data_IF_160634972588
#
_entry.id   IF_160634972588
#
_cell.length_a   1.000
_cell.length_b   1.000
_cell.length_c   1.000
_cell.angle_alpha   90.00
_cell.angle_beta   90.00
_cell.angle_gamma   90.00
#
_symmetry.space_group_name_H-M   'P 1'
#
loop_
_entity.id
_entity.type
_entity.pdbx_description
1 polymer ?
#
# COMPACT_ATOMS: atom_id res chain seq x y z
N UNK A 1 19.51 -4.75 12.79
CA UNK A 1 18.81 -5.05 11.39
C UNK A 1 18.53 -6.95 11.94
N UNK A 2 17.13 -7.14 11.68
CA UNK A 2 16.62 -8.77 11.52
C UNK A 2 17.20 -9.27 9.91
N UNK A 3 18.28 -10.11 9.57
CA UNK A 3 18.33 -10.11 8.17
C UNK A 3 17.95 -11.84 7.72
N UNK A 4 17.29 -11.80 6.16
CA UNK A 4 16.67 -12.94 6.43
C UNK A 4 17.56 -13.97 5.74
N UNK A 5 17.46 -15.59 6.17
CA UNK A 5 18.04 -16.53 6.01
C UNK A 5 18.75 -16.84 4.21
N UNK A 6 19.63 -16.40 3.58
CA UNK A 6 19.80 -16.34 1.85
C UNK A 6 20.01 -17.73 2.05
N UNK A 7 20.14 -18.63 2.94
CA UNK A 7 20.41 -20.17 2.33
C UNK A 7 18.88 -20.86 2.05
N UNK A 8 17.98 -20.08 2.78
CA UNK A 8 16.31 -20.49 2.69
C UNK A 8 15.68 -19.56 1.46
N UNK A 9 15.80 -18.25 1.37
CA UNK A 9 15.95 -17.80 0.20
C UNK A 9 16.30 -18.41 -1.15
N UNK A 10 17.54 -18.59 -1.46
CA UNK A 10 17.63 -19.25 -2.56
C UNK A 10 17.31 -20.75 -3.12
N UNK A 11 16.50 -21.60 -1.54
CA UNK A 11 16.20 -22.70 -1.54
C UNK A 11 14.39 -22.09 -2.44
N UNK A 12 13.60 -21.60 -1.80
CA UNK A 12 12.81 -20.84 -2.16
C UNK A 12 12.44 -20.36 -3.75
N UNK A 13 13.73 -19.79 -4.09
CA UNK A 13 14.13 -19.08 -5.64
C UNK A 13 14.10 -20.41 -6.59
N UNK A 14 14.51 -21.37 -6.08
CA UNK A 14 15.13 -22.76 -7.18
C UNK A 14 13.25 -23.49 -6.87
N UNK A 15 12.67 -23.36 -6.01
CA UNK A 15 11.42 -24.06 -5.67
C UNK A 15 10.50 -22.99 -6.24
N UNK A 16 10.38 -21.89 -6.82
CA UNK A 16 9.83 -21.35 -7.19
C UNK A 16 9.83 -21.24 -9.01
N UNK A 17 11.25 -21.38 -9.41
CA UNK A 17 11.68 -21.43 -10.74
C UNK A 17 11.33 -22.66 -11.20
N UNK A 18 11.47 -23.81 -10.33
CA UNK A 18 11.16 -25.13 -10.65
C UNK A 18 9.76 -25.26 -10.94
N UNK A 19 8.12 -24.46 -10.30
CA UNK A 19 7.32 -24.58 -10.67
C UNK A 19 6.47 -23.29 -11.67
N UNK A 20 7.65 -22.52 -11.96
CA UNK A 20 7.05 -21.53 -13.19
C UNK A 20 7.70 -22.31 -14.41
N UNK A 21 8.53 -22.91 -14.20
CA UNK A 21 8.78 -23.81 -15.44
C UNK A 21 7.80 -24.97 -15.93
N UNK A 22 7.02 -25.85 -15.07
CA UNK A 22 6.34 -26.38 -15.08
C UNK A 22 4.07 -25.87 -15.38
N UNK A 23 4.60 -24.56 -14.66
CA UNK A 23 3.85 -23.68 -15.03
C UNK A 23 3.47 -23.09 -16.54
N UNK A 24 4.73 -22.80 -17.20
CA UNK A 24 4.81 -22.42 -18.34
C UNK A 24 4.69 -23.74 -19.17
N UNK A 25 5.31 -24.64 -19.27
CA UNK A 25 5.02 -25.84 -19.44
C UNK A 25 3.54 -26.02 -19.99
N UNK A 26 2.92 -26.05 -18.82
CA UNK A 26 1.04 -26.82 -18.54
C UNK A 26 0.10 -26.06 -18.88
N UNK A 27 0.34 -24.58 -18.85
CA UNK A 27 -0.59 -23.37 -19.08
C UNK A 27 -0.21 -22.06 -19.91
N UNK A 28 1.05 -22.46 -20.37
CA UNK A 28 1.40 -21.99 -21.77
C UNK A 28 1.98 -20.34 -20.26
N UNK A 29 2.20 -20.19 -19.23
CA UNK A 29 2.49 -19.08 -18.62
C UNK A 29 2.35 -19.17 -17.04
N UNK A 30 3.76 -18.38 -16.47
CA UNK A 30 3.45 -18.45 -15.17
C UNK A 30 2.72 -18.35 -14.19
N UNK A 31 1.97 -18.57 -13.06
CA UNK A 31 1.26 -17.81 -12.31
C UNK A 31 1.68 -16.80 -11.62
N UNK A 32 0.89 -15.40 -11.15
CA UNK A 32 1.11 -14.39 -10.72
C UNK A 32 1.89 -14.54 -9.18
N UNK A 33 1.33 -15.50 -8.31
CA UNK A 33 2.05 -15.90 -7.15
C UNK A 33 3.18 -16.43 -7.22
N UNK A 34 3.56 -17.15 -8.19
CA UNK A 34 5.03 -17.72 -8.18
C UNK A 34 5.96 -16.69 -8.89
N UNK A 35 5.35 -15.96 -9.86
CA UNK A 35 6.49 -14.88 -10.03
C UNK A 35 6.25 -14.04 -8.73
N UNK A 36 5.68 -13.56 -8.24
CA UNK A 36 6.24 -13.09 -7.24
C UNK A 36 7.05 -13.29 -6.06
N UNK A 37 7.00 -14.28 -5.91
CA UNK A 37 7.73 -15.93 -5.30
C UNK A 37 9.21 -15.66 -5.31
N UNK A 38 9.42 -15.97 -6.98
CA UNK A 38 10.51 -15.45 -7.43
C UNK A 38 10.92 -13.93 -7.05
N UNK A 39 10.18 -12.91 -7.61
CA UNK A 39 11.09 -11.93 -7.83
C UNK A 39 11.34 -11.12 -6.39
N UNK A 40 10.26 -11.37 -5.10
CA UNK A 40 10.59 -11.06 -3.88
C UNK A 40 11.90 -11.84 -2.98
N UNK A 41 11.99 -13.47 -3.71
CA UNK A 41 13.56 -13.93 -3.37
C UNK A 41 14.59 -13.27 -3.82
N UNK A 42 14.61 -12.65 -5.10
CA UNK A 42 15.75 -12.10 -5.96
C UNK A 42 16.02 -10.34 -5.27
N UNK A 43 15.02 -9.94 -5.37
CA UNK A 43 15.03 -8.56 -3.92
C UNK A 43 15.64 -8.91 -3.37
N UNK A 44 15.53 -9.81 -2.38
CA UNK A 44 16.27 -9.94 -0.93
C UNK A 44 17.34 -10.76 -0.93
N UNK A 45 18.12 -11.12 -2.27
CA UNK A 45 19.15 -11.41 -2.96
C UNK A 45 20.46 -10.56 -2.80
N UNK A 46 19.30 -9.24 -3.48
CA UNK A 46 20.17 -8.02 -4.21
C UNK A 46 20.59 -8.09 -6.07
N UNK A 47 20.08 -9.46 -6.31
CA UNK A 47 20.12 -10.06 -7.53
C UNK A 47 19.47 -9.74 -8.58
N UNK A 48 20.19 -8.66 -9.76
CA UNK A 48 19.66 -7.79 -11.04
C UNK A 48 18.28 -8.71 -11.67
N UNK A 49 18.23 -9.73 -11.80
CA UNK A 49 16.79 -10.98 -12.22
C UNK A 49 15.54 -10.07 -11.65
N UNK A 50 15.65 -9.40 -10.52
CA UNK A 50 14.79 -9.35 -9.40
C UNK A 50 13.94 -7.83 -10.14
N UNK A 51 14.45 -7.29 -11.16
CA UNK A 51 13.62 -6.42 -12.05
C UNK A 51 12.61 -7.23 -13.08
N UNK A 52 13.29 -7.65 -13.52
CA UNK A 52 12.38 -8.62 -14.55
C UNK A 52 10.93 -9.21 -13.88
N UNK A 53 11.15 -9.96 -12.92
CA UNK A 53 10.52 -10.72 -12.40
C UNK A 53 9.52 -9.75 -11.67
N UNK A 54 9.95 -8.30 -10.87
CA UNK A 54 9.12 -7.88 -10.56
C UNK A 54 7.80 -6.88 -11.59
N UNK A 55 8.33 -6.75 -12.36
CA UNK A 55 7.88 -6.55 -13.85
C UNK A 55 6.57 -7.24 -14.20
N UNK A 56 7.00 -8.47 -14.21
CA UNK A 56 6.38 -9.29 -15.22
C UNK A 56 5.53 -9.88 -14.16
N UNK A 57 5.62 -9.06 -12.57
CA UNK A 57 4.79 -9.57 -11.67
C UNK A 57 3.74 -8.32 -12.03
N UNK A 58 3.94 -7.12 -11.89
CA UNK A 58 3.19 -6.29 -11.91
C UNK A 58 1.87 -6.43 -13.16
N UNK A 59 2.65 -7.23 -14.44
CA UNK A 59 1.38 -6.89 -15.20
C UNK A 59 0.51 -8.57 -15.17
N UNK A 60 0.80 -9.31 -13.94
CA UNK A 60 0.12 -10.22 -13.99
C UNK A 60 -0.83 -10.01 -12.61
N UNK A 61 -0.56 -8.98 -11.67
CA UNK A 61 -1.35 -8.50 -10.53
C UNK A 61 -2.78 -7.98 -10.79
N UNK A 62 -2.75 -7.25 -12.14
CA UNK A 62 -4.13 -6.88 -12.69
C UNK A 62 -4.87 -5.55 -12.11
N UNK A 63 -5.47 -6.00 -10.96
CA UNK A 63 -6.45 -4.29 -10.58
C UNK A 63 -6.00 -3.91 -8.83
N UNK A 64 -4.36 -5.07 -8.40
CA UNK A 64 -4.50 -4.88 -7.04
C UNK A 64 -3.55 -3.91 -6.57
N UNK A 65 -4.41 -2.73 -6.61
CA UNK A 65 -3.16 -1.43 -6.71
C UNK A 65 -2.13 -1.38 -5.81
N UNK A 66 -2.12 -1.68 -4.57
CA UNK A 66 -1.47 -1.85 -3.34
C UNK A 66 -0.29 -2.61 -3.44
N UNK A 67 -0.32 -4.30 -4.22
CA UNK A 67 0.41 -4.85 -4.74
C UNK A 67 1.50 -4.01 -5.78
N UNK A 68 0.80 -3.47 -6.73
CA UNK A 68 1.58 -2.81 -7.81
C UNK A 68 2.22 -1.71 -7.21
N UNK A 69 1.54 -0.92 -6.17
CA UNK A 69 2.72 -0.04 -5.80
C UNK A 69 3.46 -0.94 -4.80
N UNK A 70 3.70 -1.71 -4.16
CA UNK A 70 5.09 -2.43 -3.01
C UNK A 70 6.00 -2.69 -4.46
N UNK A 71 5.59 -3.55 -5.35
CA UNK A 71 6.44 -3.68 -6.83
C UNK A 71 7.15 -2.57 -7.21
N UNK A 72 6.52 -1.55 -7.66
CA UNK A 72 7.26 -0.34 -7.60
C UNK A 72 8.16 0.41 -6.59
N UNK A 73 7.91 0.36 -5.38
CA UNK A 73 8.66 0.81 -4.18
C UNK A 73 9.99 0.17 -4.81
N UNK A 74 9.68 -1.74 -4.45
CA UNK A 74 11.18 -2.76 -4.54
C UNK A 74 11.93 -2.08 -5.69
N UNK A 75 11.62 -1.61 -6.58
CA UNK A 75 11.71 -1.34 -8.40
C UNK A 75 12.46 0.20 -7.90
N UNK A 76 12.28 1.03 -6.76
CA UNK A 76 12.58 2.44 -6.70
C UNK A 76 11.97 3.36 -7.30
N UNK A 77 11.16 2.68 -7.97
CA UNK A 77 10.03 3.85 -8.78
C UNK A 77 8.68 4.48 -8.07
N UNK A 78 9.62 5.56 -7.40
CA UNK A 78 8.64 6.33 -6.06
C UNK A 78 7.22 7.03 -6.72
N UNK A 79 7.67 7.14 -8.21
CA UNK A 79 6.53 8.48 -8.16
C UNK A 79 5.45 7.57 -8.65
N UNK A 80 5.81 6.03 -9.64
CA UNK A 80 4.66 4.89 -10.17
C UNK A 80 4.04 4.14 -8.29
N UNK A 81 4.84 4.50 -7.39
CA UNK A 81 4.60 3.51 -6.42
C UNK A 81 3.41 4.39 -5.70
N UNK A 82 3.93 5.89 -5.26
CA UNK A 82 2.72 6.86 -4.64
C UNK A 82 1.66 6.38 -5.55
N UNK A 83 1.39 6.65 -7.24
CA UNK A 83 0.20 6.62 -7.70
C UNK A 83 -0.18 6.21 -7.11
N UNK A 84 0.06 4.26 -7.40
CA UNK A 84 -0.72 3.37 -7.25
C UNK A 84 -1.31 2.94 -5.72
N UNK A 85 0.25 3.61 -4.51
CA UNK A 85 -0.93 3.51 -3.13
C UNK A 85 -2.14 4.64 -3.06
N UNK A 86 -2.03 6.15 -3.81
CA UNK A 86 -3.37 6.27 -3.72
C UNK A 86 -4.42 6.05 -4.16
N UNK A 87 -4.24 5.36 -5.50
CA UNK A 87 -5.27 4.77 -5.96
C UNK A 87 -6.12 3.96 -4.84
N UNK A 88 -5.16 3.07 -3.96
CA UNK A 88 -5.36 1.92 -3.49
C UNK A 88 -6.14 2.49 -2.51
N UNK A 89 -5.82 3.43 -1.63
CA UNK A 89 -6.46 4.28 -0.29
C UNK A 89 -7.30 4.73 -0.71
N UNK A 90 -7.82 5.57 -1.98
CA UNK A 90 -9.26 5.95 -2.19
C UNK A 90 -10.06 4.96 -2.71
N UNK A 91 -9.63 3.56 -2.96
CA UNK A 91 -10.61 2.40 -3.24
C UNK A 91 -11.24 1.86 -1.89
N UNK A 92 -10.23 2.19 -0.95
CA UNK A 92 -10.44 1.50 0.62
C UNK A 92 -11.64 2.68 1.17
N UNK A 93 -10.95 3.89 0.93
CA UNK A 93 -11.72 4.69 1.77
C UNK A 93 -13.36 4.27 1.33
N UNK A 94 -13.22 4.87 0.09
CA UNK A 94 -15.09 5.06 -0.61
C UNK A 94 -15.70 3.24 0.26
N UNK A 95 -15.39 1.89 0.91
CA UNK A 95 -15.74 1.53 1.34
C UNK A 95 -15.04 0.78 2.42
N UNK A 96 -15.02 1.90 3.17
CA UNK A 96 -14.62 2.07 4.96
C UNK A 96 -15.85 1.64 5.45
N UNK A 97 -15.67 0.49 6.37
CA UNK A 97 -16.50 0.36 7.63
C UNK A 97 -15.89 0.11 8.77
N UNK A 98 -16.21 1.75 9.71
CA UNK A 98 -15.47 1.75 10.62
C UNK A 98 -15.76 0.96 12.01
N UNK A 99 -16.73 -0.40 11.89
CA UNK A 99 -17.72 -1.81 12.78
C UNK A 99 -16.86 -2.54 11.88
N UNK A 100 -16.12 -2.84 11.16
CA UNK A 100 -15.53 -3.59 10.57
C UNK A 100 -13.95 -3.83 10.74
N UNK A 101 -13.24 -4.30 11.79
CA UNK A 101 -11.89 -4.36 11.91
C UNK A 101 -10.98 -5.11 10.91
N UNK A 102 -11.55 -5.93 9.84
CA UNK A 102 -10.74 -6.04 8.85
C UNK A 102 -10.86 -4.66 7.56
N UNK A 103 -12.05 -4.53 7.35
CA UNK A 103 -12.08 -2.89 6.42
C UNK A 103 -11.40 -1.67 7.31
N UNK A 104 -10.94 -1.68 8.58
CA UNK A 104 -10.42 -0.53 9.25
C UNK A 104 -8.32 -0.82 8.67
N UNK A 105 -8.24 -1.85 9.34
CA UNK A 105 -6.64 -2.86 9.10
C UNK A 105 -6.40 -2.65 7.43
N UNK A 106 -7.16 -2.76 6.78
CA UNK A 106 -6.52 -2.70 5.34
C UNK A 106 -6.73 -1.23 4.58
N UNK A 107 -7.82 -0.24 5.13
CA UNK A 107 -8.09 1.05 4.83
C UNK A 107 -6.64 1.73 5.76
N UNK A 108 -6.26 1.39 6.60
CA UNK A 108 -4.46 2.18 7.49
C UNK A 108 -3.76 1.87 6.88
N UNK A 109 -3.73 0.31 6.53
CA UNK A 109 -2.49 0.17 5.62
C UNK A 109 -1.93 0.72 4.56
N UNK A 110 -3.50 0.98 3.66
CA UNK A 110 -3.58 1.96 2.77
C UNK A 110 -3.32 3.24 2.91
N UNK A 111 -3.54 3.66 3.87
CA UNK A 111 -3.01 4.94 3.91
C UNK A 111 -1.74 5.45 3.83
N UNK A 112 -1.27 4.44 4.94
CA UNK A 112 -0.18 4.80 5.27
C UNK A 112 1.10 4.80 4.39
N UNK A 113 0.66 3.61 3.22
CA UNK A 113 1.25 3.68 2.09
C UNK A 113 0.98 4.53 0.85
N UNK A 114 0.23 5.65 1.26
CA UNK A 114 -0.23 6.45 0.30
C UNK A 114 0.46 7.52 1.03
N UNK A 115 0.79 7.86 2.31
CA UNK A 115 0.82 9.16 2.99
C UNK A 115 0.39 9.47 3.81
N UNK A 116 -1.14 8.90 3.90
CA UNK A 116 -1.88 9.89 4.96
C UNK A 116 -1.64 9.04 6.22
N UNK A 117 -0.57 9.77 7.00
CA UNK A 117 -0.34 8.84 7.95
C UNK A 117 -1.16 9.72 9.29
N UNK A 118 -1.81 10.64 9.14
CA UNK A 118 -2.21 11.29 10.27
C UNK A 118 -3.96 9.89 10.32
N UNK A 119 -4.67 9.75 8.73
CA UNK A 119 -5.57 9.03 8.96
C UNK A 119 -4.71 7.35 9.41
N UNK A 120 -4.00 7.07 8.88
CA UNK A 120 -3.19 5.61 8.98
C UNK A 120 -3.18 5.28 10.92
N UNK A 121 -2.60 6.61 11.46
CA UNK A 121 -2.74 6.37 13.04
C UNK A 121 -3.81 6.29 13.58
N UNK A 122 -5.02 7.56 12.95
CA UNK A 122 -6.68 7.19 13.62
C UNK A 122 -6.92 6.18 13.34
N UNK A 123 -7.19 5.28 12.19
CA UNK A 123 -7.72 3.95 11.64
C UNK A 123 -6.76 3.00 12.65
N UNK A 124 -5.38 2.78 13.14
CA UNK A 124 -4.43 1.66 13.87
C UNK A 124 -5.21 1.85 15.20
N UNK A 125 -5.37 3.13 15.64
CA UNK A 125 -6.33 3.68 16.50
C UNK A 125 -7.84 2.83 17.26
N UNK A 126 -8.60 3.73 16.13
CA UNK A 126 -9.87 2.95 16.27
C UNK A 126 -9.74 1.13 15.97
N UNK A 127 -8.92 0.67 14.94
CA UNK A 127 -8.56 -1.00 15.39
C UNK A 127 -8.46 -1.40 16.67
N UNK A 128 -7.62 -1.01 17.50
CA UNK A 128 -7.19 -1.01 19.05
C UNK A 128 -8.59 -1.08 19.81
N UNK A 129 -9.89 -0.63 19.22
CA UNK A 129 -11.11 -0.03 20.12
C UNK A 129 -11.85 -1.91 19.61
N UNK A 130 -11.94 -2.39 18.42
CA UNK A 130 -12.90 -2.97 17.80
C UNK A 130 -11.99 -4.33 18.44
N UNK A 131 -10.50 -4.91 18.16
CA UNK A 131 -9.42 -5.78 18.49
C UNK A 131 -8.56 -5.36 19.57
N UNK A 132 -8.35 -5.90 20.40
CA UNK A 132 -7.83 -5.25 21.55
C UNK A 132 -6.08 -5.77 21.50
N UNK A 133 -6.53 -7.19 20.98
CA UNK A 133 -5.08 -7.80 20.41
C UNK A 133 -3.28 -6.71 20.16
N UNK A 134 -2.76 -7.01 21.10
CA UNK A 134 -1.66 -6.18 20.49
C UNK A 134 -0.47 -6.56 20.11
N UNK A 135 -0.63 -7.53 19.62
CA UNK A 135 0.27 -8.88 18.62
C UNK A 135 -0.11 -8.52 17.10
N UNK A 136 -0.84 -7.87 16.50
CA UNK A 136 -1.51 -7.15 15.54
C UNK A 136 -0.27 -6.35 14.82
N UNK A 137 0.24 -6.64 13.35
CA UNK A 137 0.89 -5.95 12.57
C UNK A 137 0.55 -4.22 12.71
N UNK A 138 -1.15 -3.82 12.42
CA UNK A 138 -1.54 -2.88 12.62
C UNK A 138 -1.47 -1.72 13.26
N UNK A 139 -1.25 -2.36 14.80
CA UNK A 139 -0.29 -1.31 15.75
C UNK A 139 0.89 -1.01 15.39
N UNK A 140 1.76 -1.87 14.63
CA UNK A 140 3.11 -1.65 14.43
C UNK A 140 3.13 -0.50 13.33
N UNK A 141 2.01 -0.20 12.26
CA UNK A 141 1.31 0.56 11.32
C UNK A 141 1.28 1.67 11.73
N UNK A 142 0.33 1.91 12.88
CA UNK A 142 0.19 2.76 13.58
C UNK A 142 1.44 3.50 14.36
N UNK A 143 2.29 2.85 15.02
CA UNK A 143 3.70 3.28 15.13
C UNK A 143 4.62 4.24 14.66
N UNK A 144 4.43 3.11 13.12
CA UNK A 144 4.82 3.87 12.20
C UNK A 144 4.50 5.16 11.33
N UNK A 145 3.07 5.00 11.39
CA UNK A 145 2.04 6.26 11.25
C UNK A 145 2.77 7.20 12.00
N UNK A 146 2.53 7.61 13.19
CA UNK A 146 3.06 8.29 14.28
C UNK A 146 4.77 8.74 14.06
N UNK A 147 5.42 7.74 14.06
CA UNK A 147 7.10 8.38 13.80
C UNK A 147 7.25 9.08 12.38
N UNK A 148 6.41 8.63 11.48
CA UNK A 148 6.44 9.33 9.64
C UNK A 148 6.26 10.90 10.51
N UNK A 149 4.73 11.27 11.21
CA UNK A 149 3.86 12.46 11.15
C UNK A 149 4.91 13.16 12.02
N UNK A 150 6.11 12.61 13.33
CA UNK A 150 6.40 13.44 14.22
C UNK A 150 7.85 13.75 14.01
N UNK A 151 8.70 12.51 13.58
CA UNK A 151 10.00 12.50 13.50
C UNK A 151 10.51 11.33 14.02
N UNK A 152 9.81 11.20 15.31
CA UNK A 152 10.03 10.33 16.36
C UNK A 152 10.90 8.96 16.06
N UNK A 153 12.39 8.98 15.75
CA UNK A 153 12.61 7.76 15.13
C UNK A 153 12.82 6.42 16.22
N UNK A 154 12.80 7.06 17.30
CA UNK A 154 12.70 6.18 18.91
C UNK A 154 11.52 5.10 18.66
N UNK A 155 10.08 6.07 17.76
CA UNK A 155 9.00 4.71 17.58
C UNK A 155 8.99 4.22 16.44
N UNK A 156 9.78 4.63 15.39
CA UNK A 156 9.82 3.47 14.27
C UNK A 156 11.13 2.31 14.94
N UNK A 157 12.01 2.80 15.65
CA UNK A 157 12.93 1.72 16.22
C UNK A 157 11.86 0.50 16.89
N UNK A 158 10.95 0.83 17.58
CA UNK A 158 9.76 0.05 18.37
C UNK A 158 9.24 -0.63 17.94
N UNK A 159 8.66 -0.19 16.76
CA UNK A 159 8.01 -0.70 15.68
C UNK A 159 8.62 -1.48 14.72
N UNK A 160 9.85 -1.49 14.26
CA UNK A 160 10.62 -2.47 13.42
C UNK A 160 11.33 -3.39 14.07
N UNK A 161 11.52 -3.31 15.56
CA UNK A 161 11.66 -4.32 16.11
C UNK A 161 10.49 -5.63 16.94
N UNK A 162 8.97 -4.96 17.11
CA UNK A 162 7.83 -5.51 16.65
C UNK A 162 7.50 -6.04 16.06
N UNK A 163 7.93 -5.43 14.26
CA UNK A 163 7.78 -5.95 13.28
C UNK A 163 8.85 -7.59 12.76
N UNK A 164 10.21 -7.04 13.87
CA UNK A 164 11.29 -8.09 13.17
C UNK A 164 10.64 -9.71 14.53
N UNK A 165 9.74 -9.04 15.75
CA UNK A 165 9.40 -10.74 16.43
C UNK A 165 8.49 -10.88 15.70
N UNK A 166 7.58 -10.21 15.25
CA UNK A 166 6.26 -11.20 14.84
C UNK A 166 7.10 -11.97 13.10
N UNK A 167 7.58 -11.06 12.78
CA UNK A 167 8.32 -12.21 11.24
C UNK A 167 9.25 -13.83 12.43
N UNK A 168 9.64 -13.37 13.30
CA UNK A 168 10.71 -14.80 14.07
C UNK A 168 9.62 -15.25 15.06
N UNK A 169 8.34 -15.41 15.57
CA UNK A 169 7.22 -15.90 16.15
C UNK A 169 6.31 -16.66 14.93
N UNK A 170 6.07 -15.58 13.89
CA UNK A 170 5.13 -16.57 12.62
C UNK A 170 6.34 -17.56 11.80
N UNK A 171 7.43 -16.94 11.29
CA UNK A 171 8.34 -17.52 10.45
C UNK A 171 8.13 -17.47 9.71
N UNK A 172 7.70 -16.25 9.37
CA UNK A 172 7.43 -15.32 7.85
C UNK A 172 8.83 -15.44 7.03
N UNK A 173 8.58 -15.67 5.94
CA UNK A 173 9.23 -15.38 4.75
C UNK A 173 8.97 -14.13 3.81
N UNK A 174 10.51 -13.99 3.18
CA UNK A 174 10.51 -12.96 2.30
C UNK A 174 9.76 -13.65 0.75
N UNK A 175 9.25 -14.30 1.07
CA UNK A 175 8.62 -15.30 -0.65
C UNK A 175 7.03 -14.92 -0.33
N UNK A 176 6.23 -14.71 1.13
CA UNK A 176 5.07 -14.49 1.07
C UNK A 176 4.40 -13.52 0.34
N UNK A 177 2.94 -14.52 -0.17
CA UNK A 177 2.80 -13.49 -1.56
C UNK A 177 1.44 -12.78 -1.19
N UNK A 178 0.87 -11.93 -1.73
CA UNK A 178 -0.80 -11.55 -2.42
C UNK A 178 -1.07 -10.54 -1.21
N UNK A 179 -0.29 -9.90 -0.37
CA UNK A 179 -0.43 -9.02 0.34
C UNK A 179 1.26 -8.04 0.64
N UNK A 180 0.99 -6.97 0.96
CA UNK A 180 2.03 -6.16 1.84
C UNK A 180 2.32 -7.09 3.00
N UNK A 181 3.43 -8.05 2.53
CA UNK A 181 3.94 -8.89 3.97
C UNK A 181 4.95 -8.35 4.88
N UNK A 182 5.06 -8.99 6.36
CA UNK A 182 5.68 -8.84 7.38
C UNK A 182 7.14 -8.26 6.90
N UNK A 183 8.06 -8.54 5.76
CA UNK A 183 9.35 -7.98 5.55
C UNK A 183 8.97 -7.12 4.87
N UNK A 184 8.27 -6.29 4.03
CA UNK A 184 7.96 -5.01 3.27
C UNK A 184 8.05 -3.97 4.52
N UNK A 185 6.76 -4.57 5.78
CA UNK A 185 6.56 -3.51 6.61
C UNK A 185 7.89 -3.44 7.57
N UNK A 186 8.32 -4.44 7.83
CA UNK A 186 9.76 -4.03 8.58
C UNK A 186 11.15 -3.38 7.78
N UNK A 187 11.02 -3.36 6.43
CA UNK A 187 11.66 -2.65 5.98
C UNK A 187 11.20 -1.10 5.99
N UNK A 188 10.35 -0.84 5.19
CA UNK A 188 9.31 0.56 5.44
C UNK A 188 9.72 0.82 6.72
N UNK A 189 9.57 0.23 7.91
CA UNK A 189 10.11 0.65 9.13
C UNK A 189 11.56 0.90 9.34
N UNK A 190 12.74 0.36 8.54
CA UNK A 190 14.20 0.86 8.69
C UNK A 190 14.10 1.74 7.34
N UNK A 191 13.54 2.04 6.93
CA UNK A 191 13.32 3.21 5.49
C UNK A 191 12.92 4.27 6.09
N UNK A 192 11.77 4.46 7.41
CA UNK A 192 11.15 5.65 8.38
C UNK A 192 12.37 6.03 9.40
N UNK A 193 13.27 5.46 9.75
CA UNK A 193 14.59 6.05 10.42
C UNK A 193 15.26 7.08 9.25
N UNK A 194 16.08 6.71 8.00
CA UNK A 194 16.72 6.95 7.42
C UNK A 194 16.26 8.36 6.85
N UNK A 195 15.13 8.38 6.49
CA UNK A 195 14.52 9.70 5.82
C UNK A 195 14.27 10.84 6.92
N UNK A 196 14.21 10.60 8.30
CA UNK A 196 14.35 11.22 9.46
C UNK A 196 15.56 12.08 9.65
N UNK A 197 16.52 11.01 9.65
CA UNK A 197 17.93 11.05 9.65
C UNK A 197 18.28 12.55 8.60
N UNK A 198 17.67 12.04 7.14
CA UNK A 198 18.14 13.29 6.39
C UNK A 198 17.29 14.69 6.35
N UNK A 199 16.37 15.00 6.99
CA UNK A 199 15.23 15.79 7.18
C UNK A 199 14.48 16.11 6.08
N UNK A 200 14.07 14.79 5.29
CA UNK A 200 13.83 14.96 4.59
C UNK A 200 11.87 14.98 5.28
N UNK A 201 11.10 15.74 5.83
CA UNK A 201 10.32 15.86 6.16
C UNK A 201 8.81 15.49 5.37
N UNK A 202 7.48 14.94 6.02
CA UNK A 202 7.16 14.33 4.97
C UNK A 202 6.85 15.37 3.89
N UNK A 203 6.83 15.12 2.51
CA UNK A 203 6.52 15.97 1.20
C UNK A 203 4.95 16.88 1.37
N UNK A 204 3.98 17.42 2.00
CA UNK A 204 3.07 17.90 2.05
C UNK A 204 2.07 18.04 1.12
N UNK A 205 1.90 16.63 1.01
CA UNK A 205 0.67 16.32 -0.12
C UNK A 205 -0.74 17.33 0.06
N UNK A 206 -0.58 18.45 0.12
CA UNK A 206 -1.72 19.31 0.13
C UNK A 206 -1.64 20.49 -1.46
N UNK A 207 -3.21 20.89 -2.31
CA UNK A 207 -3.09 20.97 -3.00
C UNK A 207 -2.49 20.86 -4.52
N UNK A 208 -2.84 20.27 -5.19
CA UNK A 208 -3.14 20.06 -6.97
C UNK A 208 -4.29 18.95 -7.21
N UNK A 209 -5.54 18.90 -6.39
CA UNK A 209 -6.82 19.14 -6.81
C UNK A 209 -7.91 19.62 -6.94
N UNK A 210 -8.20 21.10 -7.59
CA UNK A 210 -9.00 21.85 -7.21
C UNK A 210 -8.45 22.97 -8.13
N UNK A 211 -8.19 23.25 -8.82
CA UNK A 211 -7.62 24.39 -10.06
C UNK A 211 -8.17 24.98 -10.80
N UNK A 212 -9.77 24.96 -11.30
CA UNK A 212 -10.16 25.42 -12.34
C UNK A 212 -11.44 25.87 -12.32
N UNK A 213 -11.90 26.90 -12.11
CA UNK A 213 -11.79 28.33 -12.51
C UNK A 213 -12.44 29.22 -11.38
N UNK A 214 -11.52 30.20 -11.38
CA UNK A 214 -12.13 31.89 -10.80
C UNK A 214 -11.93 33.01 -12.02
N UNK A 215 -13.06 33.17 -12.58
CA UNK A 215 -12.79 34.44 -13.75
C UNK A 215 -13.86 35.43 -12.74
N UNK A 216 -13.88 35.91 -12.44
CA UNK A 216 -14.56 38.08 -11.68
C UNK A 216 -15.15 38.19 -12.91
N UNK A 217 -16.48 38.65 -13.34
CA UNK A 217 -16.53 40.16 -13.36
C UNK A 217 -17.83 40.53 -13.01
N UNK A 218 -18.09 41.49 -12.17
CA UNK A 218 -19.10 42.26 -11.35
C UNK A 218 -19.73 43.39 -12.28
N UNK A 219 -21.20 43.13 -12.63
CA UNK A 219 -21.93 44.59 -12.43
C UNK A 219 -23.27 44.34 -13.64
N UNK A 220 -24.20 44.68 -12.66
CA UNK A 220 -25.45 44.53 -13.22
C UNK A 220 -26.56 43.80 -14.25
N UNK A 221 -27.63 43.63 -14.47
CA UNK A 221 -28.89 44.23 -13.82
C UNK A 221 -30.14 43.95 -14.10
N UNK A 222 -31.32 43.96 -13.12
CA UNK A 222 -32.34 43.68 -13.63
C UNK A 222 -32.83 42.03 -13.20
N UNK A 223 -34.19 41.65 -12.56
CA UNK A 223 -35.52 41.33 -12.99
C UNK A 223 -36.48 41.80 -13.74
N UNK A 224 -37.62 40.73 -13.37
CA UNK A 224 -38.11 39.55 -12.54
C UNK A 224 -38.80 38.66 -13.37
N UNK A 225 -39.09 37.70 -12.55
CA UNK A 225 -40.87 36.77 -12.66
C UNK A 225 -40.83 35.63 -13.31
N UNK A 226 -42.06 34.83 -13.09
CA UNK A 226 -42.13 33.71 -14.40
C UNK A 226 -42.19 32.47 -13.84
N UNK A 227 -42.78 31.72 -12.98
CA UNK A 227 -43.69 30.78 -12.70
C UNK A 227 -43.51 29.29 -13.82
N UNK A 228 -44.44 28.82 -13.23
CA UNK A 228 -45.31 27.66 -14.29
C UNK A 228 -44.33 26.46 -14.60
N UNK A 229 -44.22 25.16 -14.12
CA UNK A 229 -44.97 23.72 -14.60
C UNK A 229 -44.56 23.14 -15.26
N UNK A 230 -44.70 21.78 -16.04
CA UNK A 230 -44.81 20.79 -15.04
C UNK A 230 -44.96 19.46 -15.90
N UNK A 231 -45.12 18.20 -15.60
CA UNK A 231 -45.52 17.29 -16.47
C UNK A 231 -44.15 16.30 -17.37
N UNK A 232 -43.78 14.82 -16.72
CA UNK A 232 -43.88 13.92 -16.97
C UNK A 232 -43.09 13.13 -18.15
N UNK A 233 -42.61 11.79 -17.82
CA UNK A 233 -42.93 10.80 -18.83
C UNK A 233 -42.71 10.44 -20.22
N UNK A 234 -42.05 9.82 -20.19
CA UNK A 234 -41.63 8.13 -20.90
C UNK A 234 -40.14 7.74 -21.35
N UNK A 235 -40.24 6.65 -20.47
CA UNK A 235 -40.30 5.19 -21.02
C UNK A 235 -39.73 5.10 -21.88
N UNK A 236 -39.05 3.91 -22.25
CA UNK A 236 -38.34 3.30 -23.51
C UNK A 236 -37.92 1.95 -22.54
N UNK A 237 -38.70 0.42 -22.72
CA UNK A 237 -38.05 -0.48 -22.72
C UNK A 237 -38.21 -1.33 -24.31
N UNK A 238 -37.70 -2.13 -24.99
CA UNK A 238 -37.88 -2.87 -25.87
C UNK A 238 -36.05 -3.91 -25.45
#
# INVERSE_FOLDING_TARGET
MLEPNRKQIRKELDEARRMMGFEEQRYGRAFAATLERAARCLYWLHDSEAREYLLRTIESYGQNRQMIGNFYRMLGEQELSRRHFGQAFGGFKERLNEDDFMSVAATAEAAFLAGDYEEAERLADRYRELDPDPGLRIHAVGKLARARRTGDLRVSEEAAEELAEMIRKSRAKVSDTGNVNLWDWYELALETGVQSERGEGPAAVADEVGGVVRRGNAAGTGGPDLQERDLRERTCAE
#
